data_IF_903541163847
#
_entry.id   IF_903541163847
#
_cell.length_a   1.000
_cell.length_b   1.000
_cell.length_c   1.000
_cell.angle_alpha   90.00
_cell.angle_beta   90.00
_cell.angle_gamma   90.00
#
_symmetry.space_group_name_H-M   'P 1'
#
loop_
_entity.id
_entity.type
_entity.pdbx_description
1 polymer ?
#
# COMPACT_ATOMS: atom_id res chain seq x y z
N UNK A 1 13.58 -7.93 15.86
CA UNK A 1 12.46 -7.71 16.72
C UNK A 1 11.63 -8.41 17.21
N UNK A 2 11.43 -9.52 17.57
CA UNK A 2 10.27 -10.53 18.17
C UNK A 2 11.04 -10.58 19.51
N UNK A 3 12.43 -10.90 19.44
CA UNK A 3 13.71 -11.22 20.50
C UNK A 3 13.53 -9.81 21.06
N UNK A 4 13.70 -8.88 20.72
CA UNK A 4 13.79 -7.26 21.22
C UNK A 4 12.80 -7.32 22.41
N UNK A 5 11.21 -7.69 21.95
CA UNK A 5 10.26 -7.89 22.75
C UNK A 5 10.21 -8.32 24.12
N UNK A 6 11.04 -9.53 23.90
CA UNK A 6 11.07 -9.84 25.22
C UNK A 6 12.20 -9.55 26.15
N UNK A 7 13.17 -8.87 25.96
CA UNK A 7 14.28 -8.59 26.76
C UNK A 7 13.85 -7.83 27.46
N UNK A 8 13.97 -8.58 28.90
CA UNK A 8 14.16 -7.81 30.21
C UNK A 8 12.47 -7.52 30.68
N UNK A 9 11.44 -6.85 30.09
CA UNK A 9 10.10 -6.54 29.99
C UNK A 9 9.39 -6.72 28.73
N UNK A 10 8.25 -6.96 28.46
CA UNK A 10 7.19 -7.40 27.38
C UNK A 10 7.11 -6.07 26.95
N UNK A 11 7.41 -5.73 25.87
CA UNK A 11 7.10 -4.51 24.97
C UNK A 11 6.36 -4.73 23.82
N UNK A 12 5.13 -4.01 24.25
CA UNK A 12 3.97 -3.84 22.37
C UNK A 12 5.08 -3.60 21.20
N UNK A 13 5.01 -4.58 20.12
CA UNK A 13 5.31 -4.59 18.95
C UNK A 13 4.29 -4.14 17.98
N UNK A 14 5.17 -3.17 17.27
CA UNK A 14 4.01 -2.32 16.13
C UNK A 14 4.75 -2.51 15.09
N UNK A 15 3.76 -3.29 14.25
CA UNK A 15 4.30 -4.03 12.53
C UNK A 15 3.72 -3.05 11.39
N UNK A 16 4.57 -2.56 10.69
CA UNK A 16 4.21 -2.00 9.54
C UNK A 16 4.23 -2.83 8.05
N UNK A 17 2.89 -3.21 8.08
CA UNK A 17 2.69 -3.91 7.17
C UNK A 17 2.50 -3.80 5.49
N UNK A 18 1.16 -3.81 4.90
CA UNK A 18 0.77 -3.58 3.86
C UNK A 18 -0.87 -4.24 3.32
N UNK A 19 -1.60 -3.43 2.47
CA UNK A 19 -2.29 -4.07 2.15
C UNK A 19 -2.55 -5.19 0.94
N UNK A 20 -1.46 -4.61 0.43
CA UNK A 20 -0.33 -6.19 -0.30
C UNK A 20 -0.31 -7.39 -0.23
N UNK A 21 -0.35 -7.84 1.43
CA UNK A 21 -0.57 -9.00 2.08
C UNK A 21 -1.84 -10.16 1.20
N UNK A 22 -2.87 -9.16 0.66
CA UNK A 22 -3.91 -9.57 0.44
C UNK A 22 -3.80 -10.05 -1.22
N UNK A 23 -3.70 -11.38 -1.82
CA UNK A 23 -4.19 -11.67 -2.80
C UNK A 23 -5.29 -10.44 -4.31
N UNK A 24 -4.38 -10.10 -4.85
CA UNK A 24 -5.37 -9.14 -5.83
C UNK A 24 -6.48 -9.75 -6.45
N UNK A 25 -6.57 -11.24 -6.28
CA UNK A 25 -8.11 -11.57 -6.62
C UNK A 25 -8.93 -11.75 -5.71
N UNK A 26 -8.49 -11.54 -4.49
CA UNK A 26 -9.48 -11.14 -3.25
C UNK A 26 -9.87 -9.85 -3.08
N UNK A 27 -9.22 -8.94 -3.50
CA UNK A 27 -9.26 -7.29 -3.55
C UNK A 27 -10.62 -6.89 -4.56
N UNK A 28 -11.60 -7.92 -4.73
CA UNK A 28 -12.61 -7.23 -5.37
C UNK A 28 -13.18 -6.50 -4.41
N UNK A 29 -14.39 -5.84 -5.23
CA UNK A 29 -15.84 -5.25 -4.42
C UNK A 29 -16.24 -5.66 -3.86
N UNK A 30 -16.22 -6.71 -4.60
CA UNK A 30 -17.46 -7.61 -3.90
C UNK A 30 -16.77 -8.71 -2.43
N UNK A 31 -15.33 -8.40 -2.18
CA UNK A 31 -14.71 -9.61 -1.04
C UNK A 31 -14.21 -8.34 -0.14
N UNK A 32 -14.80 -8.35 0.83
CA UNK A 32 -14.29 -7.42 2.22
C UNK A 32 -13.04 -8.27 2.50
N UNK A 33 -11.99 -7.85 2.98
CA UNK A 33 -10.82 -7.77 3.79
C UNK A 33 -10.69 -7.85 4.91
N UNK A 34 -10.84 -8.46 5.96
CA UNK A 34 -11.29 -7.73 7.35
C UNK A 34 -9.86 -7.67 8.58
N UNK A 35 -10.62 -6.40 9.52
CA UNK A 35 -8.91 -6.06 10.20
C UNK A 35 -8.45 -7.88 11.42
N UNK A 36 -8.15 -8.70 10.53
CA UNK A 36 -7.74 -9.72 11.59
C UNK A 36 -6.32 -9.95 11.27
N UNK A 37 -5.82 -11.16 12.30
CA UNK A 37 -4.93 -11.78 11.27
C UNK A 37 -5.09 -12.34 10.11
N UNK A 38 -3.87 -12.58 9.14
CA UNK A 38 -4.31 -13.32 8.46
C UNK A 38 -4.16 -14.97 8.29
N UNK A 39 -4.99 -15.72 7.94
CA UNK A 39 -5.20 -17.38 8.16
C UNK A 39 -4.48 -17.86 7.06
N UNK A 40 -3.43 -19.00 7.40
CA UNK A 40 -3.31 -19.71 6.47
C UNK A 40 -3.54 -20.55 5.26
N UNK A 41 -4.50 -19.93 4.97
CA UNK A 41 -5.18 -20.64 3.77
C UNK A 41 -5.84 -19.43 2.75
N UNK A 42 -4.99 -18.41 3.07
CA UNK A 42 -5.10 -17.10 2.48
C UNK A 42 -4.13 -17.42 1.62
N UNK A 43 -4.77 -17.39 0.47
CA UNK A 43 -3.69 -17.14 -0.65
C UNK A 43 -2.52 -16.47 -0.44
N UNK A 44 -0.80 -17.17 -1.17
CA UNK A 44 -0.18 -16.37 -0.90
C UNK A 44 -0.35 -15.53 -1.94
N UNK A 45 -0.13 -14.30 -1.86
CA UNK A 45 0.08 -13.05 -2.63
C UNK A 45 0.95 -13.25 -3.91
N UNK A 46 0.75 -12.46 -5.31
CA UNK A 46 1.56 -12.29 -5.85
C UNK A 46 3.07 -11.40 -5.89
N UNK A 47 4.55 -11.68 -6.27
CA UNK A 47 4.96 -10.95 -5.92
C UNK A 47 6.37 -10.59 -4.49
N UNK A 48 7.45 -10.75 -5.15
CA UNK A 48 8.02 -10.68 -3.61
C UNK A 48 7.77 -9.89 -2.55
N UNK A 49 7.86 -8.67 -2.73
CA UNK A 49 7.41 -7.68 -1.73
C UNK A 49 6.23 -8.30 -0.89
N UNK A 50 4.87 -8.55 -1.76
CA UNK A 50 3.51 -9.16 -1.07
C UNK A 50 4.25 -10.59 0.00
N UNK A 51 4.79 -11.36 -0.68
CA UNK A 51 5.17 -12.23 -0.08
C UNK A 51 5.96 -12.09 0.98
N UNK A 52 6.84 -11.02 0.90
CA UNK A 52 7.74 -11.27 2.22
C UNK A 52 7.05 -10.77 2.99
N UNK A 53 5.97 -9.52 2.97
CA UNK A 53 5.45 -9.66 4.50
C UNK A 53 4.04 -10.33 4.62
N UNK A 54 3.44 -10.83 3.68
CA UNK A 54 2.88 -11.98 4.16
C UNK A 54 3.16 -13.33 5.05
N UNK A 55 4.51 -13.36 4.70
CA UNK A 55 5.42 -14.44 5.65
C UNK A 55 5.46 -13.87 6.76
N UNK A 56 6.23 -12.40 7.16
CA UNK A 56 6.32 -12.00 8.39
C UNK A 56 4.57 -11.17 8.97
N UNK A 57 3.44 -11.20 8.33
CA UNK A 57 2.55 -11.46 9.37
C UNK A 57 2.37 -12.92 9.73
N UNK A 58 2.67 -13.96 9.18
CA UNK A 58 2.61 -14.91 9.42
C UNK A 58 3.69 -15.34 10.65
N UNK A 59 4.86 -15.13 11.02
CA UNK A 59 5.85 -15.25 11.48
C UNK A 59 5.37 -13.93 12.94
N UNK A 60 4.75 -13.17 12.82
CA UNK A 60 4.04 -11.93 13.97
C UNK A 60 2.98 -12.76 14.57
N UNK A 61 2.37 -13.06 13.65
CA UNK A 61 0.98 -13.86 14.37
C UNK A 61 1.43 -15.33 15.48
N UNK A 62 2.15 -16.16 14.99
CA UNK A 62 2.95 -16.87 15.85
C UNK A 62 3.25 -15.95 17.34
N UNK A 63 3.73 -15.23 17.04
CA UNK A 63 4.69 -14.69 18.03
C UNK A 63 3.42 -14.08 18.99
N UNK A 64 2.82 -13.18 18.43
CA UNK A 64 1.26 -12.94 19.30
C UNK A 64 0.64 -14.22 20.10
N UNK A 65 0.51 -15.47 19.54
CA UNK A 65 -0.53 -16.65 20.36
C UNK A 65 0.55 -17.24 21.72
N UNK A 66 2.06 -16.43 21.59
CA UNK A 66 2.88 -16.88 22.50
C UNK A 66 2.62 -15.93 23.54
N UNK A 67 2.07 -14.82 23.16
CA UNK A 67 1.81 -14.06 24.02
C UNK A 67 2.74 -12.31 24.12
N UNK A 68 3.00 -12.10 22.93
CA UNK A 68 3.62 -10.91 22.44
C UNK A 68 2.66 -10.07 21.92
N UNK A 69 2.36 -8.88 22.89
CA UNK A 69 1.13 -7.50 22.41
C UNK A 69 1.62 -7.45 20.78
N UNK A 70 0.87 -7.03 19.71
CA UNK A 70 1.33 -7.04 18.70
C UNK A 70 0.38 -5.98 17.56
N UNK A 71 0.54 -5.06 17.61
CA UNK A 71 -0.51 -3.94 16.49
C UNK A 71 0.10 -4.31 14.96
N UNK A 72 -1.21 -4.92 13.97
CA UNK A 72 -0.74 -4.58 13.14
C UNK A 72 -0.79 -3.89 12.03
N UNK A 73 -0.75 -2.78 11.49
CA UNK A 73 -1.06 -1.48 10.49
C UNK A 73 -0.80 -1.81 9.06
N UNK A 74 -2.04 -1.92 8.43
CA UNK A 74 -1.90 -2.42 6.81
C UNK A 74 -2.05 -0.87 6.25
N UNK A 75 -1.19 -0.23 5.73
CA UNK A 75 -1.37 0.63 4.85
C UNK A 75 -1.88 0.45 3.02
N UNK A 76 -2.30 1.11 2.66
CA UNK A 76 -2.49 1.16 1.00
C UNK A 76 -1.17 1.80 0.75
N UNK A 77 -1.41 1.93 -0.87
CA UNK A 77 -0.04 2.85 -1.52
C UNK A 77 0.58 4.01 -1.18
N UNK A 78 1.28 4.21 0.27
CA UNK A 78 1.32 5.61 0.78
C UNK A 78 2.39 6.53 -0.40
N UNK A 79 1.27 7.74 -0.32
CA UNK A 79 1.54 8.69 -1.36
C UNK A 79 2.64 10.06 -0.57
N UNK A 80 2.89 10.94 -1.08
CA UNK A 80 3.42 12.15 -0.30
C UNK A 80 2.66 12.72 0.75
N UNK A 81 3.16 13.59 1.73
CA UNK A 81 2.24 14.13 2.65
C UNK A 81 1.90 15.46 2.11
N UNK A 82 0.31 16.00 2.13
CA UNK A 82 -0.36 16.93 1.87
C UNK A 82 -0.05 18.89 2.13
N UNK A 83 0.57 18.58 3.73
CA UNK A 83 0.98 19.20 3.91
C UNK A 83 2.36 20.09 3.98
N UNK A 84 3.47 18.61 2.77
CA UNK A 84 4.70 19.00 2.51
C UNK A 84 4.97 18.66 1.05
N UNK A 85 4.14 19.41 -0.16
CA UNK A 85 4.01 18.78 -1.45
C UNK A 85 5.16 19.02 -2.21
N UNK A 86 6.39 19.62 -1.47
CA UNK A 86 7.73 20.05 -2.07
C UNK A 86 8.37 18.63 -2.77
N UNK A 87 8.33 17.54 -1.70
CA UNK A 87 8.86 15.84 -2.50
C UNK A 87 8.64 15.22 -3.41
N UNK A 88 8.58 14.91 -4.72
CA UNK A 88 8.06 14.19 -5.59
C UNK A 88 8.45 12.93 -4.36
N UNK A 89 7.63 12.44 -4.03
CA UNK A 89 7.31 10.52 -3.75
C UNK A 89 8.59 9.99 -4.80
N UNK A 90 9.18 8.80 -4.23
CA UNK A 90 9.91 7.63 -4.98
C UNK A 90 9.09 6.63 -5.30
N UNK A 91 7.79 6.80 -4.40
CA UNK A 91 6.78 5.73 -4.37
C UNK A 91 5.89 5.26 -5.83
N UNK A 92 5.76 3.86 -5.76
CA UNK A 92 5.31 3.24 -7.21
C UNK A 92 4.26 4.34 -8.12
N UNK A 93 3.17 4.99 -7.26
CA UNK A 93 2.14 5.67 -7.89
C UNK A 93 3.11 6.81 -8.60
N UNK A 94 3.29 7.37 -7.92
CA UNK A 94 4.10 9.29 -8.39
C UNK A 94 4.78 8.20 -9.26
N UNK A 95 5.53 7.47 -9.19
CA UNK A 95 6.52 7.18 -10.66
C UNK A 95 5.98 6.58 -11.61
N UNK A 96 4.67 5.93 -11.62
CA UNK A 96 3.74 5.67 -12.69
C UNK A 96 3.74 6.96 -13.46
N UNK A 97 2.62 7.96 -12.58
CA UNK A 97 1.72 9.34 -13.37
C UNK A 97 3.12 9.80 -13.76
N UNK A 98 3.99 10.13 -13.48
CA UNK A 98 5.25 10.70 -14.08
C UNK A 98 5.94 10.17 -15.55
N UNK A 99 5.65 8.99 -15.43
CA UNK A 99 5.78 8.58 -16.60
C UNK A 99 4.71 8.45 -17.60
N UNK A 100 3.65 8.83 -17.51
CA UNK A 100 2.47 8.92 -18.11
C UNK A 100 2.37 10.16 -18.68
N UNK A 101 3.04 10.85 -17.65
CA UNK A 101 3.27 13.02 -18.13
C UNK A 101 4.13 12.70 -19.07
N UNK A 102 5.32 11.88 -19.00
CA UNK A 102 6.70 12.34 -20.20
C UNK A 102 6.10 11.65 -21.32
N UNK A 103 4.92 11.01 -21.13
CA UNK A 103 4.48 9.95 -22.55
C UNK A 103 3.58 10.63 -22.81
N UNK A 104 3.03 11.53 -21.95
CA UNK A 104 1.63 12.24 -22.60
C UNK A 104 1.01 10.70 -23.23
N UNK A 105 0.89 9.55 -22.53
CA UNK A 105 -0.08 8.50 -22.26
C UNK A 105 0.04 7.70 -21.15
N UNK A 106 -1.35 7.19 -20.96
CA UNK A 106 -1.67 6.21 -19.83
C UNK A 106 -2.35 5.23 -20.23
N UNK A 107 -2.33 3.60 -19.41
CA UNK A 107 -2.68 2.71 -19.76
C UNK A 107 -4.17 2.72 -19.88
N UNK A 108 -5.34 2.23 -20.16
CA UNK A 108 -6.75 2.57 -20.43
C UNK A 108 -6.84 1.04 -19.30
N UNK A 109 -7.00 1.24 -17.77
CA UNK A 109 -6.97 0.53 -17.22
C UNK A 109 -8.15 1.08 -15.87
N UNK A 110 -8.91 -0.06 -15.65
CA UNK A 110 -10.00 0.12 -14.71
C UNK A 110 -9.45 -0.19 -13.12
N UNK A 111 -8.47 -0.36 -13.03
CA UNK A 111 -8.12 -0.67 -11.61
C UNK A 111 -8.00 0.41 -10.58
N UNK A 112 -8.27 0.39 -9.64
CA UNK A 112 -8.39 1.17 -8.22
C UNK A 112 -6.68 1.41 -7.75
N UNK A 113 -6.93 2.48 -7.47
CA UNK A 113 -5.52 2.90 -6.59
C UNK A 113 -5.87 3.41 -4.81
N UNK A 114 -5.38 2.21 -3.66
CA UNK A 114 -5.66 3.25 -2.47
C UNK A 114 -4.99 3.91 -2.35
N UNK A 115 -4.78 4.76 -2.17
CA UNK A 115 -3.41 6.20 -1.65
C UNK A 115 -3.43 6.51 -0.61
N UNK A 116 -3.02 6.80 0.87
CA UNK A 116 -3.00 7.25 1.79
C UNK A 116 -2.21 8.72 1.66
N UNK A 117 -2.31 9.38 2.13
CA UNK A 117 -1.44 10.50 2.59
C UNK A 117 -0.30 9.93 3.43
N UNK A 118 1.28 10.50 3.37
CA UNK A 118 1.51 9.87 4.60
C UNK A 118 1.70 10.59 6.10
N UNK A 119 1.15 11.77 6.26
CA UNK A 119 1.15 12.54 7.23
C UNK A 119 -0.04 11.89 8.08
N UNK A 120 -1.22 11.34 7.33
CA UNK A 120 -2.40 11.12 7.89
C UNK A 120 -2.49 9.32 8.30
N UNK A 121 -1.12 9.23 7.07
CA UNK A 121 -0.71 7.26 7.73
C UNK A 121 -0.07 7.13 9.42
N UNK A 122 1.35 8.24 9.08
CA UNK A 122 2.05 8.92 10.90
C UNK A 122 1.25 8.63 11.55
N UNK A 123 0.08 9.74 11.59
CA UNK A 123 -0.49 10.30 12.36
C UNK A 123 -1.75 9.18 12.85
N UNK A 124 -2.36 8.75 12.24
CA UNK A 124 -3.05 7.56 12.76
C UNK A 124 -2.30 6.27 13.27
N UNK A 125 -1.13 5.67 13.04
CA UNK A 125 -0.20 5.08 13.30
C UNK A 125 0.52 5.66 14.97
N UNK A 126 1.08 6.41 14.83
CA UNK A 126 1.49 7.82 16.21
C UNK A 126 0.47 7.29 17.40
N UNK A 127 -1.14 8.14 16.74
CA UNK A 127 -1.93 7.71 17.62
C UNK A 127 -2.81 6.34 17.87
N UNK A 128 -2.84 5.63 17.21
CA UNK A 128 -3.04 3.84 17.71
C UNK A 128 -2.10 3.27 18.45
N UNK A 129 -1.09 3.34 18.05
CA UNK A 129 0.03 2.91 19.08
C UNK A 129 0.38 3.09 20.23
N UNK A 130 -0.35 4.41 20.87
CA UNK A 130 -0.02 5.20 22.43
C UNK A 130 -1.42 4.30 22.89
N UNK A 131 -2.32 3.63 22.51
CA UNK A 131 -3.47 3.26 22.83
C UNK A 131 -3.03 1.86 23.06
N UNK A 132 -3.67 1.18 24.42
CA UNK A 132 -2.84 0.07 25.02
C UNK A 132 -4.35 -1.32 24.56
N UNK A 133 -5.48 -0.76 24.04
CA UNK A 133 -6.69 -1.41 23.65
C UNK A 133 -5.99 -1.64 22.27
N UNK A 134 -5.25 -1.61 21.40
CA UNK A 134 -4.36 -1.55 19.98
C UNK A 134 -3.87 -2.98 20.25
N UNK A 135 -3.28 -3.43 20.97
CA UNK A 135 -2.53 -4.36 21.30
C UNK A 135 -3.50 -5.89 21.17
N UNK A 136 -3.15 -6.59 19.74
CA UNK A 136 -3.57 -7.66 19.42
C UNK A 136 -4.50 -7.40 18.24
N UNK A 137 -4.22 -6.13 18.01
CA UNK A 137 -5.48 -5.54 16.79
C UNK A 137 -4.63 -5.55 15.53
N UNK A 138 -5.60 -5.50 14.40
CA UNK A 138 -4.78 -5.08 12.90
C UNK A 138 -5.81 -4.02 12.26
N UNK A 139 -5.25 -2.61 11.46
CA UNK A 139 -5.87 -1.63 11.07
C UNK A 139 -5.29 -1.65 9.82
N UNK A 140 -6.81 -1.23 9.11
CA UNK A 140 -6.46 -1.26 7.50
C UNK A 140 -6.21 0.33 7.58
N UNK A 141 -5.11 1.05 6.71
CA UNK A 141 -5.07 2.53 6.78
C UNK A 141 -5.57 2.25 4.99
N UNK A 142 -6.75 2.95 4.97
CA UNK A 142 -7.06 2.93 3.40
C UNK A 142 -8.10 4.01 3.17
N UNK A 143 -8.22 4.60 2.01
CA UNK A 143 -8.39 5.58 1.61
C UNK A 143 -10.12 5.07 1.42
N UNK A 144 -11.46 5.43 2.13
CA UNK A 144 -12.77 5.42 2.24
C UNK A 144 -13.57 5.13 0.55
N UNK A 145 -12.36 5.82 -0.25
CA UNK A 145 -13.22 6.15 -1.69
C UNK A 145 -11.66 6.08 -2.66
N UNK A 146 -11.06 4.93 -2.92
CA UNK A 146 -9.96 4.65 -3.61
C UNK A 146 -10.42 5.48 -5.08
N UNK A 147 -9.38 6.00 -5.77
CA UNK A 147 -9.35 6.90 -7.15
C UNK A 147 -8.88 5.51 -8.01
N UNK A 148 -9.20 5.58 -9.46
CA UNK A 148 -9.40 5.12 -10.47
C UNK A 148 -8.22 5.55 -11.25
N UNK A 149 -7.45 5.26 -12.18
CA UNK A 149 -6.39 5.57 -12.84
C UNK A 149 -6.94 6.51 -13.69
N UNK A 150 -7.86 6.36 -14.22
CA UNK A 150 -8.65 7.08 -14.85
C UNK A 150 -8.88 8.32 -14.78
N UNK A 151 -9.69 8.44 -13.29
CA UNK A 151 -10.06 9.58 -12.31
C UNK A 151 -8.25 10.17 -12.21
N UNK A 152 -7.59 9.45 -11.62
CA UNK A 152 -5.78 10.49 -11.64
C UNK A 152 -5.53 11.43 -12.98
N UNK A 153 -5.84 10.51 -14.22
CA UNK A 153 -5.48 10.79 -14.93
C UNK A 153 -6.15 12.44 -15.71
N UNK A 154 -7.43 12.10 -15.06
CA UNK A 154 -8.30 13.35 -15.66
C UNK A 154 -8.08 14.22 -14.99
N UNK A 155 -8.01 14.15 -13.82
CA UNK A 155 -7.28 15.24 -12.58
C UNK A 155 -5.90 15.98 -13.18
N UNK A 156 -5.02 15.31 -13.61
CA UNK A 156 -3.86 15.51 -14.65
C UNK A 156 -4.21 16.45 -15.81
N UNK A 157 -5.04 15.88 -16.73
CA UNK A 157 -5.65 16.37 -17.46
C UNK A 157 -6.32 18.03 -17.41
N UNK A 158 -7.06 18.15 -16.25
CA UNK A 158 -7.54 19.05 -15.84
C UNK A 158 -6.35 20.48 -15.71
N UNK A 159 -5.17 19.84 -15.20
CA UNK A 159 -4.27 20.80 -15.19
C UNK A 159 -3.03 20.76 -15.94
N UNK A 160 -3.56 20.67 -17.32
CA UNK A 160 -3.00 20.98 -18.70
C UNK A 160 -1.63 19.96 -18.81
N UNK A 161 -1.98 18.43 -18.61
CA UNK A 161 -1.23 17.62 -18.49
C UNK A 161 -1.11 16.79 -20.40
N UNK A 162 -2.24 16.72 -21.01
CA UNK A 162 -2.42 16.24 -22.39
C UNK A 162 -2.41 15.09 -22.39
N UNK A 163 -2.93 13.97 -21.27
CA UNK A 163 -2.32 12.27 -21.69
C UNK A 163 -3.59 12.20 -22.16
N UNK A 164 -3.44 10.92 -23.25
CA UNK A 164 -4.16 10.16 -23.67
C UNK A 164 -4.20 8.69 -23.01
N UNK A 165 -5.86 7.95 -23.21
CA UNK A 165 -5.43 6.55 -22.53
C UNK A 165 -5.25 6.18 -24.36
N UNK A 166 -4.35 4.41 -23.77
CA UNK A 166 -4.31 3.80 -25.06
C UNK A 166 -4.23 2.23 -24.15
N UNK A 167 -4.30 1.55 -25.20
CA UNK A 167 -4.17 0.19 -25.06
C UNK A 167 -2.75 0.03 -23.81
N UNK A 168 -2.85 -0.88 -22.37
CA UNK A 168 -1.98 -1.69 -22.04
C UNK A 168 -1.15 -1.81 -22.60
N UNK A 169 -0.82 -2.62 -23.75
CA UNK A 169 -0.03 -3.05 -24.31
C UNK A 169 0.93 -2.24 -25.35
N UNK A 170 0.11 -1.58 -25.40
CA UNK A 170 0.80 0.00 -26.19
C UNK A 170 1.68 0.64 -25.15
N UNK A 171 1.26 1.34 -24.19
CA UNK A 171 1.72 2.02 -23.24
C UNK A 171 2.92 1.26 -22.66
N UNK A 172 2.80 0.00 -22.31
CA UNK A 172 3.99 -0.72 -22.09
C UNK A 172 5.32 -0.77 -22.76
N UNK A 173 4.62 -0.74 -24.16
CA UNK A 173 5.77 -0.73 -24.98
C UNK A 173 6.45 0.25 -25.39
N UNK A 174 5.51 1.65 -24.76
CA UNK A 174 5.87 3.08 -25.27
C UNK A 174 6.86 3.26 -23.82
N UNK A 175 6.69 2.48 -22.86
CA UNK A 175 7.36 2.77 -21.41
C UNK A 175 8.90 1.81 -21.72
N UNK A 176 8.61 0.56 -22.14
CA UNK A 176 10.04 0.14 -22.32
C UNK A 176 11.14 0.88 -23.29
N UNK A 177 10.55 1.04 -24.27
CA UNK A 177 11.60 2.27 -25.38
C UNK A 177 12.00 3.46 -24.72
N UNK A 178 10.62 3.88 -23.51
CA UNK A 178 11.47 5.07 -23.21
C UNK A 178 12.75 4.74 -21.94
N UNK A 179 12.61 3.50 -21.36
CA UNK A 179 13.62 3.19 -20.43
C UNK A 179 14.88 2.66 -20.96
N UNK A 180 14.91 2.59 -22.49
CA UNK A 180 16.20 2.32 -23.44
C UNK A 180 16.90 3.38 -23.18
N UNK A 181 16.01 4.43 -22.99
CA UNK A 181 16.86 5.69 -23.96
C UNK A 181 17.59 6.67 -22.66
N UNK A 182 17.45 5.83 -22.03
CA UNK A 182 18.28 6.38 -20.31
C UNK A 182 19.64 5.45 -20.15
#
# INVERSE_FOLDING_TARGET
MIDFSFRQRIKTLHFISTTAVFDSATLSPENTTFEKYLSKKXAIPVGGYAQSKWVAEQLISLASKRGVPITIFRPGAVSSALDTPKHVSKDLLTQLLLVCQKLRLAPREKGLVDFVPADYASKAISLISQDVRAAGKVFHLTHPHPASIXELIAELNSLGAEIKDVPYEEWLKRVIEFSKKK
#
